data_IF_115481206446
#
_entry.id   IF_115481206446
#
_cell.length_a   1.000
_cell.length_b   1.000
_cell.length_c   1.000
_cell.angle_alpha   90.00
_cell.angle_beta   90.00
_cell.angle_gamma   90.00
#
_symmetry.space_group_name_H-M   'P 1'
#
loop_
_entity.id
_entity.type
_entity.pdbx_description
1 polymer ?
#
# COMPACT_ATOMS: atom_id res chain seq x y z
N UNK A 1 -12.83 -2.62 -6.96
CA UNK A 1 -12.09 -3.84 -5.69
C UNK A 1 -12.97 -5.01 -6.02
N UNK A 2 -14.62 -4.85 -5.59
CA UNK A 2 -15.20 -6.35 -5.06
C UNK A 2 -15.47 -6.83 -6.32
N UNK A 3 -14.95 -6.68 -7.44
CA UNK A 3 -15.30 -7.39 -9.04
C UNK A 3 -14.28 -7.47 -9.91
N UNK A 4 -13.11 -6.63 -9.47
CA UNK A 4 -11.76 -6.94 -10.47
C UNK A 4 -11.92 -6.25 -11.46
N UNK A 5 -12.47 -5.63 -12.10
CA UNK A 5 -13.32 -4.70 -13.10
C UNK A 5 -12.54 -3.75 -13.48
N UNK A 6 -11.14 -3.72 -14.11
CA UNK A 6 -10.49 -2.32 -14.55
C UNK A 6 -11.56 -1.28 -15.14
N UNK A 7 -12.11 -0.42 -14.47
CA UNK A 7 -13.23 0.64 -15.15
C UNK A 7 -12.72 1.45 -16.13
N UNK A 8 -11.18 2.03 -15.36
CA UNK A 8 -10.47 2.87 -16.23
C UNK A 8 -8.65 2.92 -16.41
N UNK A 9 -8.71 3.35 -17.31
CA UNK A 9 -6.78 2.66 -17.44
C UNK A 9 -6.55 4.21 -17.93
N UNK A 10 -5.02 4.55 -17.51
CA UNK A 10 -4.48 5.57 -18.14
C UNK A 10 -3.05 5.34 -18.59
N UNK A 11 -2.35 4.78 -20.23
CA UNK A 11 -1.57 4.12 -20.08
C UNK A 11 -0.52 5.33 -20.44
N UNK A 12 -0.96 6.85 -20.69
CA UNK A 12 0.26 7.83 -21.04
C UNK A 12 -0.44 9.12 -20.89
N UNK A 13 0.31 10.23 -21.19
CA UNK A 13 -0.32 11.59 -21.32
C UNK A 13 0.35 12.47 -23.00
N UNK A 14 -0.87 12.73 -23.38
CA UNK A 14 -0.96 13.26 -24.27
C UNK A 14 -1.78 12.99 -24.95
N UNK A 15 -1.62 13.36 -26.68
CA UNK A 15 -2.20 12.84 -27.49
C UNK A 15 -1.53 11.59 -28.21
N UNK A 16 -2.59 10.58 -28.83
CA UNK A 16 -1.90 9.25 -28.87
C UNK A 16 -1.72 9.29 -30.82
N UNK A 17 -1.04 9.27 -31.21
CA UNK A 17 -0.28 9.34 -32.39
C UNK A 17 -0.66 8.21 -33.49
N UNK A 18 -0.70 7.08 -32.56
CA UNK A 18 -1.50 5.75 -33.59
C UNK A 18 -1.97 4.80 -32.73
N UNK A 19 -2.62 3.75 -33.08
CA UNK A 19 -2.82 2.46 -32.27
C UNK A 19 -1.62 1.67 -31.71
N UNK A 20 -2.07 0.96 -30.49
CA UNK A 20 -1.32 0.02 -29.88
C UNK A 20 0.21 0.66 -29.32
N UNK A 21 0.02 2.15 -29.10
CA UNK A 21 0.95 2.80 -28.17
C UNK A 21 1.30 2.26 -26.94
N UNK A 22 2.63 2.20 -26.60
CA UNK A 22 3.09 2.05 -25.12
C UNK A 22 2.02 2.52 -23.87
N UNK A 23 1.45 1.21 -23.44
CA UNK A 23 0.62 1.53 -22.13
C UNK A 23 1.66 1.37 -20.96
N UNK A 24 1.65 2.22 -20.60
CA UNK A 24 2.87 2.39 -18.99
C UNK A 24 2.07 1.66 -17.75
N UNK A 25 1.09 1.46 -17.70
CA UNK A 25 0.30 1.07 -16.80
C UNK A 25 0.04 -0.95 -16.74
N UNK A 26 0.82 -1.26 -18.01
CA UNK A 26 0.49 -2.67 -18.10
C UNK A 26 1.75 -2.86 -18.61
N UNK A 27 2.45 -2.08 -19.37
CA UNK A 27 3.84 -2.62 -20.57
C UNK A 27 5.05 -2.30 -19.62
N UNK A 28 4.42 -1.74 -18.55
CA UNK A 28 5.85 -0.72 -17.60
C UNK A 28 6.16 -1.14 -16.17
N UNK A 29 7.88 -1.56 -16.31
CA UNK A 29 8.06 -2.07 -14.23
C UNK A 29 8.59 -0.96 -13.88
N UNK A 30 7.98 -0.26 -12.85
CA UNK A 30 8.67 0.71 -11.72
C UNK A 30 8.75 0.23 -10.42
N UNK A 31 9.69 1.35 -10.05
CA UNK A 31 10.27 0.66 -8.42
C UNK A 31 8.76 1.19 -7.48
N UNK A 32 7.89 0.30 -6.88
CA UNK A 32 6.93 0.79 -6.21
C UNK A 32 7.01 1.49 -5.08
N UNK A 33 8.75 1.90 -4.53
CA UNK A 33 8.92 2.06 -3.42
C UNK A 33 7.96 1.86 -2.14
N UNK A 34 7.73 2.64 -1.10
CA UNK A 34 7.17 2.82 0.08
C UNK A 34 5.69 2.64 -0.24
N UNK A 35 4.68 2.26 -1.10
CA UNK A 35 3.86 1.81 -1.53
C UNK A 35 4.10 0.27 -1.25
N UNK A 36 5.10 -0.04 -1.68
CA UNK A 36 5.26 -1.89 -1.17
C UNK A 36 5.82 -2.31 -0.26
N UNK A 37 5.88 -1.54 1.44
CA UNK A 37 5.78 -1.97 2.32
C UNK A 37 4.64 -2.35 3.19
N UNK A 38 3.47 -2.13 2.71
CA UNK A 38 2.43 -2.41 2.77
C UNK A 38 1.95 -4.05 2.57
N UNK A 39 2.37 -4.67 1.32
CA UNK A 39 1.79 -5.62 0.68
C UNK A 39 3.33 -6.73 0.93
N UNK A 40 4.48 -6.19 0.77
CA UNK A 40 5.67 -6.96 0.76
C UNK A 40 6.43 -6.63 2.20
N UNK A 41 5.72 -6.35 3.32
CA UNK A 41 6.17 -6.62 4.50
C UNK A 41 4.69 -6.29 5.65
N UNK A 42 4.01 -5.18 5.77
CA UNK A 42 3.27 -4.75 7.01
C UNK A 42 1.96 -6.29 6.96
N UNK A 43 1.43 -6.61 5.94
CA UNK A 43 0.34 -7.14 5.53
C UNK A 43 0.89 -8.81 6.06
N UNK A 44 2.17 -9.26 5.54
CA UNK A 44 2.63 -10.61 6.19
C UNK A 44 3.17 -10.33 8.19
N UNK A 45 3.24 -9.78 8.00
CA UNK A 45 3.47 -9.09 9.68
C UNK A 45 2.02 -9.23 10.57
N UNK A 46 1.15 -8.68 10.11
CA UNK A 46 0.06 -8.60 10.34
C UNK A 46 -0.75 -9.96 10.61
N UNK A 47 -0.91 -10.88 9.70
CA UNK A 47 -1.62 -11.94 9.24
C UNK A 47 -1.34 -12.80 9.52
N UNK A 48 0.35 -13.45 9.67
CA UNK A 48 1.04 -14.42 9.86
C UNK A 48 2.21 -14.04 10.68
N UNK A 49 2.85 -13.15 10.95
CA UNK A 49 4.10 -12.53 11.35
C UNK A 49 4.07 -12.39 12.52
N UNK A 50 3.05 -12.56 13.48
CA UNK A 50 2.62 -12.26 15.18
C UNK A 50 2.85 -11.11 15.60
N UNK A 51 2.85 -10.43 14.94
CA UNK A 51 2.60 -8.88 14.99
C UNK A 51 1.11 -7.88 14.67
N UNK A 52 1.97 -6.93 15.40
CA UNK A 52 0.01 -5.70 15.64
C UNK A 52 0.61 -4.75 15.46
N UNK A 53 -0.24 -3.65 14.67
CA UNK A 53 -0.29 -2.12 15.16
C UNK A 53 0.41 -1.50 15.87
N UNK A 54 0.66 -2.14 17.35
CA UNK A 54 0.83 -1.86 18.60
C UNK A 54 2.22 -2.42 18.37
N UNK A 55 3.16 -3.33 17.60
CA UNK A 55 4.34 -4.07 17.70
C UNK A 55 5.17 -2.50 17.58
N UNK A 56 6.09 -2.81 18.37
CA UNK A 56 7.38 -1.30 18.62
C UNK A 56 8.85 -1.99 17.91
N UNK A 57 9.41 -1.42 17.08
CA UNK A 57 10.42 -1.45 16.82
C UNK A 57 11.53 -0.38 16.64
N UNK A 58 12.95 -0.06 17.16
CA UNK A 58 13.46 0.75 17.63
C UNK A 58 14.26 1.26 16.16
N UNK A 59 13.22 2.67 15.76
CA UNK A 59 14.06 3.80 14.44
C UNK A 59 15.15 4.23 14.67
N UNK A 60 16.29 3.65 15.32
CA UNK A 60 17.70 3.88 14.92
C UNK A 60 18.40 3.28 14.07
N UNK A 61 19.67 3.74 13.80
CA UNK A 61 20.77 3.48 12.95
C UNK A 61 20.90 1.81 12.44
N UNK A 62 20.74 1.53 11.03
CA UNK A 62 20.73 -0.28 11.16
C UNK A 62 21.40 -0.72 9.98
N UNK A 63 22.52 -1.20 9.68
CA UNK A 63 23.31 -2.00 8.86
C UNK A 63 23.03 -3.38 9.32
N UNK A 64 23.43 -4.12 8.00
CA UNK A 64 23.05 -5.45 7.50
C UNK A 64 24.06 -6.10 6.89
N UNK A 65 25.18 -7.01 6.84
CA UNK A 65 26.05 -6.75 6.24
C UNK A 65 26.59 -5.14 5.81
N UNK A 66 27.26 -5.51 4.26
CA UNK A 66 27.71 -3.80 3.68
C UNK A 66 26.41 -3.06 3.50
N UNK A 67 25.16 -3.18 3.88
CA UNK A 67 24.27 -2.43 3.58
C UNK A 67 23.25 -1.47 4.59
N UNK A 68 23.65 -0.44 4.53
CA UNK A 68 23.09 0.81 5.41
C UNK A 68 21.77 0.98 4.94
N UNK A 69 20.49 1.34 6.12
CA UNK A 69 19.34 1.30 5.77
C UNK A 69 19.21 2.88 6.37
N UNK A 70 18.52 3.61 5.79
CA UNK A 70 18.53 4.99 6.53
C UNK A 70 16.66 5.32 6.24
N UNK A 71 16.32 6.07 7.24
CA UNK A 71 14.70 7.41 6.80
C UNK A 71 15.27 8.21 5.63
N UNK A 72 13.84 8.64 5.02
CA UNK A 72 13.69 9.44 3.97
C UNK A 72 14.61 10.69 4.34
N UNK A 73 14.53 11.41 5.55
CA UNK A 73 14.87 12.44 6.11
C UNK A 73 16.51 11.75 7.12
N UNK A 74 16.91 10.86 6.76
CA UNK A 74 17.67 10.76 7.78
C UNK A 74 17.81 11.02 9.63
N UNK A 75 16.52 11.10 9.74
CA UNK A 75 16.03 11.19 11.31
C UNK A 75 16.05 9.59 12.05
N UNK A 76 16.16 9.72 13.41
CA UNK A 76 15.46 8.07 13.96
C UNK A 76 14.09 8.63 15.17
N UNK A 77 13.44 7.91 15.18
CA UNK A 77 12.34 7.99 16.18
C UNK A 77 12.54 7.46 17.42
N UNK A 78 13.66 6.37 17.67
CA UNK A 78 13.58 5.54 18.80
C UNK A 78 12.40 4.39 18.40
N UNK A 79 12.22 3.86 19.53
CA UNK A 79 11.12 3.04 19.68
C UNK A 79 9.62 3.63 19.22
N UNK A 80 8.87 2.56 17.95
CA UNK A 80 8.65 3.21 16.93
C UNK A 80 7.30 2.33 16.52
N UNK A 81 5.65 2.34 16.65
CA UNK A 81 4.78 1.53 16.27
C UNK A 81 4.32 0.96 15.08
N UNK A 82 4.34 0.02 14.54
CA UNK A 82 3.42 -0.50 13.20
C UNK A 82 2.46 0.40 12.71
N UNK A 83 1.80 0.81 13.49
CA UNK A 83 1.27 2.21 12.96
C UNK A 83 1.44 3.16 12.82
N UNK A 84 2.43 3.99 13.77
CA UNK A 84 2.94 5.20 12.95
C UNK A 84 4.23 5.14 11.92
N UNK A 85 5.08 4.03 12.22
CA UNK A 85 5.98 3.71 10.93
C UNK A 85 4.94 3.43 9.25
N UNK A 86 3.44 2.87 9.21
CA UNK A 86 2.77 3.45 8.53
C UNK A 86 2.77 4.58 8.07
N UNK A 87 1.74 5.34 8.89
CA UNK A 87 1.93 6.78 9.11
C UNK A 87 2.63 7.58 8.50
N UNK A 88 3.65 7.65 8.88
CA UNK A 88 5.24 8.77 8.35
C UNK A 88 5.94 7.84 7.31
N UNK A 89 5.86 6.79 7.19
CA UNK A 89 6.68 5.72 6.23
C UNK A 89 7.83 5.48 6.34
N UNK A 90 8.01 4.88 7.37
CA UNK A 90 9.48 5.00 8.15
C UNK A 90 10.25 4.09 7.68
N UNK A 91 11.39 3.83 7.00
CA UNK A 91 11.96 2.81 6.50
C UNK A 91 12.92 1.74 7.63
N UNK A 92 13.45 2.40 8.32
CA UNK A 92 14.03 1.21 9.26
C UNK A 92 13.14 0.41 10.04
N UNK A 93 12.40 0.90 10.68
CA UNK A 93 10.76 0.24 11.38
C UNK A 93 10.34 -1.00 10.19
N UNK A 94 10.27 -0.55 8.87
CA UNK A 94 9.33 -1.61 8.14
C UNK A 94 10.77 -2.93 7.55
N UNK A 95 11.86 -2.72 8.03
CA UNK A 95 12.86 -3.35 7.24
C UNK A 95 13.12 -4.17 8.46
N UNK A 96 13.21 -3.82 9.83
CA UNK A 96 13.21 -4.74 11.00
C UNK A 96 12.18 -5.34 11.13
N UNK A 97 10.91 -4.96 10.90
CA UNK A 97 9.86 -5.99 10.77
C UNK A 97 9.67 -7.22 9.92
N UNK A 98 10.65 -6.62 8.78
CA UNK A 98 10.36 -7.72 7.58
C UNK A 98 11.87 -8.83 8.11
N UNK A 99 12.56 -8.10 8.97
CA UNK A 99 13.86 -9.16 9.43
C UNK A 99 13.30 -9.91 10.13
N UNK A 100 12.66 -9.97 11.27
CA UNK A 100 12.15 -10.12 12.36
C UNK A 100 10.76 -11.55 11.54
N UNK A 101 9.91 -11.40 10.39
CA UNK A 101 8.96 -12.31 10.57
C UNK A 101 9.64 -13.11 9.49
N UNK A 102 11.14 -12.78 8.81
CA UNK A 102 11.34 -13.29 7.40
C UNK A 102 11.45 -12.91 6.07
N UNK A 103 11.97 -12.81 5.61
CA UNK A 103 12.40 -12.07 3.92
C UNK A 103 11.29 -13.14 2.75
N UNK A 104 11.25 -14.52 3.47
CA UNK A 104 10.44 -15.65 2.41
C UNK A 104 9.22 -15.19 2.80
N UNK A 105 8.49 -14.49 4.23
CA UNK A 105 7.05 -14.53 4.31
C UNK A 105 6.86 -13.36 3.70
N UNK A 106 7.03 -12.44 3.47
CA UNK A 106 6.94 -11.43 3.32
C UNK A 106 7.09 -11.10 1.52
N UNK A 107 7.90 -12.07 0.83
CA UNK A 107 8.18 -12.48 -0.90
C UNK A 107 6.67 -13.25 -0.95
N UNK A 108 6.47 -14.11 -0.29
CA UNK A 108 5.23 -15.04 -0.47
C UNK A 108 4.70 -14.56 -0.93
N UNK A 109 3.50 -13.24 0.54
CA UNK A 109 2.61 -12.19 0.44
C UNK A 109 2.38 -11.67 -0.56
N UNK A 110 3.80 -11.11 -1.09
CA UNK A 110 3.85 -10.35 -2.10
C UNK A 110 3.58 -11.10 -3.55
N UNK A 111 3.44 -12.27 -3.58
CA UNK A 111 3.13 -12.99 -4.95
C UNK A 111 1.48 -13.32 -4.72
N UNK A 112 1.32 -13.73 -3.20
CA UNK A 112 0.04 -13.77 -3.30
C UNK A 112 -0.94 -12.70 -3.56
N UNK A 113 -0.19 -11.65 -3.52
CA UNK A 113 -1.02 -10.39 -3.79
C UNK A 113 -0.75 -10.03 -5.40
N UNK A 114 -0.58 -10.81 -6.42
CA UNK A 114 -0.58 -10.66 -7.43
C UNK A 114 0.66 -10.41 -8.39
N UNK A 115 1.66 -9.66 -7.96
CA UNK A 115 3.00 -9.45 -7.99
C UNK A 115 3.85 -10.80 -9.01
N UNK A 116 3.79 -10.49 -10.49
CA UNK A 116 4.28 -11.66 -10.80
C UNK A 116 5.76 -11.10 -11.35
N UNK A 117 6.41 -10.25 -10.72
CA UNK A 117 7.48 -9.58 -11.59
C UNK A 117 8.53 -10.01 -10.72
N UNK A 118 7.81 -10.19 -9.40
CA UNK A 118 9.45 -10.57 -8.54
C UNK A 118 10.25 -11.71 -8.87
N UNK A 119 11.64 -12.13 -8.58
CA UNK A 119 12.70 -12.79 -8.74
C UNK A 119 13.36 -13.22 -7.63
N UNK A 120 14.30 -14.27 -7.45
CA UNK A 120 14.50 -14.92 -6.41
C UNK A 120 15.79 -13.65 -5.91
N UNK A 121 15.93 -12.62 -6.60
CA UNK A 121 16.87 -11.79 -5.97
C UNK A 121 16.71 -11.15 -5.21
N UNK A 122 15.25 -10.97 -5.19
CA UNK A 122 14.18 -9.72 -4.51
C UNK A 122 13.92 -10.59 -3.22
N UNK A 123 14.89 -11.40 -2.48
CA UNK A 123 14.64 -12.56 -1.36
C UNK A 123 15.71 -11.82 -0.45
N UNK A 124 15.64 -10.60 -0.29
CA UNK A 124 15.86 -9.87 0.96
C UNK A 124 15.71 -8.49 1.54
N UNK A 125 16.25 -7.46 2.34
CA UNK A 125 15.56 -6.73 3.42
C UNK A 125 15.09 -5.64 2.30
N UNK A 126 15.62 -5.67 0.90
CA UNK A 126 15.06 -3.90 0.43
C UNK A 126 13.53 -4.41 -0.26
N UNK A 127 13.11 -5.72 -0.48
CA UNK A 127 11.81 -6.30 -0.65
C UNK A 127 10.70 -5.22 0.38
N UNK A 128 11.17 -5.09 1.53
CA UNK A 128 10.40 -4.27 2.39
C UNK A 128 9.96 -2.74 2.11
N UNK A 129 10.75 -2.25 1.40
CA UNK A 129 10.96 -0.82 1.09
C UNK A 129 10.56 -0.85 -0.88
N UNK A 130 10.53 -2.07 -1.39
CA UNK A 130 9.76 -1.75 -2.37
C UNK A 130 11.07 -1.31 -3.61
N UNK A 131 12.07 -1.60 -2.83
CA UNK A 131 13.70 -1.86 -3.90
C UNK A 131 13.67 -3.53 -4.32
N UNK A 132 13.08 -3.93 -5.88
CA UNK A 132 12.93 -4.55 -6.83
C UNK A 132 13.54 -4.84 -7.85
N UNK A 133 14.17 -6.30 -8.10
CA UNK A 133 14.90 -6.10 -9.33
C UNK A 133 14.36 -5.91 -10.71
N UNK A 134 13.18 -6.02 -11.42
CA UNK A 134 12.17 -5.33 -12.12
C UNK A 134 11.35 -4.39 -11.97
N UNK A 135 11.04 -4.04 -10.71
CA UNK A 135 9.83 -3.32 -10.34
C UNK A 135 8.16 -4.08 -10.46
N UNK A 136 7.10 -2.88 -10.57
CA UNK A 136 5.84 -3.75 -10.67
C UNK A 136 5.09 -2.77 -11.54
N UNK A 137 4.35 -3.52 -12.08
CA UNK A 137 3.35 -3.01 -13.18
C UNK A 137 2.82 -1.86 -12.37
N UNK A 138 1.55 -0.96 -12.86
CA UNK A 138 0.76 -0.33 -12.24
C UNK A 138 -0.42 -0.93 -11.82
N UNK A 139 -0.98 -1.84 -12.89
CA UNK A 139 -1.55 -2.64 -12.60
C UNK A 139 -2.36 -3.77 -11.87
N UNK A 140 -0.42 -4.63 -11.35
CA UNK A 140 -0.55 -5.12 -10.31
C UNK A 140 -0.65 -4.54 -9.10
N UNK A 141 -0.30 -3.60 -9.11
CA UNK A 141 -0.04 -2.65 -7.74
C UNK A 141 -1.51 -2.25 -7.43
N UNK A 142 -2.35 -1.76 -8.08
CA UNK A 142 -3.95 -1.58 -8.01
C UNK A 142 -4.54 -2.59 -7.80
N UNK A 143 -3.97 -4.15 -8.23
CA UNK A 143 -4.75 -5.45 -7.93
C UNK A 143 -4.40 -5.50 -6.32
N UNK A 144 -2.96 -5.66 -5.94
CA UNK A 144 -2.61 -5.84 -4.53
C UNK A 144 -3.33 -4.80 -3.56
N UNK A 145 -3.75 -3.37 -3.96
CA UNK A 145 -4.31 -3.03 -2.85
C UNK A 145 -5.75 -2.74 -3.22
N UNK A 146 -6.56 -3.21 -4.41
CA UNK A 146 -7.87 -3.71 -4.03
C UNK A 146 -8.20 -5.00 -3.17
N UNK A 147 -7.12 -6.05 -3.21
CA UNK A 147 -6.97 -7.09 -2.23
C UNK A 147 -7.62 -6.56 -1.06
N UNK A 148 -6.55 -5.86 -0.66
CA UNK A 148 -7.15 -4.81 1.06
C UNK A 148 -8.20 -4.12 0.81
N UNK A 149 -8.38 -3.51 0.08
CA UNK A 149 -9.83 -2.52 -0.04
C UNK A 149 -10.94 -4.08 -0.33
N UNK A 150 -11.00 -5.12 -0.68
CA UNK A 150 -11.89 -5.91 -0.68
C UNK A 150 -12.06 -7.01 -0.01
N UNK A 151 -11.21 -6.69 1.30
CA UNK A 151 -11.40 -7.30 2.58
C UNK A 151 -9.85 -8.64 2.54
N UNK A 152 -8.99 -8.84 1.74
CA UNK A 152 -8.33 -9.82 1.95
C UNK A 152 -8.35 -10.41 0.58
N UNK A 153 -9.22 -10.75 -0.11
CA UNK A 153 -9.60 -11.14 -1.13
C UNK A 153 -9.06 -10.66 -2.53
N UNK A 154 -8.14 -11.29 -3.44
CA UNK A 154 -7.23 -10.73 -4.63
C UNK A 154 -8.27 -11.68 -5.97
N UNK A 155 -8.76 -10.52 -6.42
CA UNK A 155 -9.78 -10.49 -7.47
C UNK A 155 -8.61 -10.45 -8.96
N UNK A 156 -8.30 -11.30 -9.75
CA UNK A 156 -7.56 -10.98 -11.08
C UNK A 156 -8.53 -9.88 -12.12
N UNK A 157 -7.30 -8.58 -12.04
CA UNK A 157 -7.90 -7.78 -12.90
C UNK A 157 -8.70 -7.64 -14.25
N UNK A 158 -9.88 -7.77 -14.75
CA UNK A 158 -10.37 -7.79 -16.30
C UNK A 158 -10.99 -6.41 -16.91
N UNK A 159 -10.69 -6.79 -17.60
CA UNK A 159 -10.84 -5.12 -18.95
C UNK A 159 -12.53 -5.35 -19.38
N UNK A 160 -12.70 -6.81 -19.62
CA UNK A 160 -13.68 -6.98 -19.94
C UNK A 160 -14.62 -8.20 -19.35
N UNK A 161 -16.27 -8.49 -19.62
CA UNK A 161 -16.61 -9.36 -18.99
C UNK A 161 -17.38 -10.91 -19.54
N UNK A 162 -17.10 -10.39 -20.77
CA UNK A 162 -17.62 -11.44 -22.04
C UNK A 162 -17.32 -11.12 -23.60
N UNK A 163 -16.73 -11.64 -24.55
CA UNK A 163 -16.46 -11.39 -26.00
C UNK A 163 -17.43 -12.27 -26.71
N UNK A 164 -17.79 -11.76 -27.67
CA UNK A 164 -18.80 -12.10 -28.54
C UNK A 164 -18.85 -12.58 -29.92
N UNK A 165 -19.07 -13.00 -30.59
CA UNK A 165 -19.17 -13.12 -32.20
C UNK A 165 -19.90 -12.00 -32.54
N UNK A 166 -20.09 -12.20 -33.92
CA UNK A 166 -20.86 -11.28 -34.68
C UNK A 166 -22.63 -12.07 -34.97
N UNK A 167 -22.73 -13.40 -34.04
CA UNK A 167 -23.51 -14.21 -34.47
C UNK A 167 -24.21 -14.00 -32.68
N UNK A 168 -23.55 -13.32 -31.67
CA UNK A 168 -24.00 -13.75 -30.51
C UNK A 168 -23.59 -14.43 -29.65
N UNK A 169 -22.35 -15.14 -29.79
CA UNK A 169 -22.14 -16.60 -29.33
C UNK A 169 -20.94 -16.18 -28.49
N UNK A 170 -20.78 -16.70 -26.91
CA UNK A 170 -19.80 -16.30 -26.26
C UNK A 170 -18.50 -16.73 -26.52
N UNK A 171 -17.42 -15.77 -27.10
CA UNK A 171 -16.33 -16.40 -27.23
C UNK A 171 -14.86 -16.59 -26.31
N UNK A 172 -15.45 -16.00 -24.96
CA UNK A 172 -14.58 -15.81 -24.19
C UNK A 172 -15.11 -15.13 -22.96
N UNK A 173 -15.21 -15.86 -21.50
CA UNK A 173 -16.11 -15.48 -20.76
C UNK A 173 -15.36 -15.53 -19.18
N UNK A 174 -15.24 -13.92 -19.01
CA UNK A 174 -14.45 -13.58 -18.00
C UNK A 174 -15.00 -13.77 -16.40
N UNK A 175 -16.38 -13.62 -16.36
CA UNK A 175 -16.81 -14.22 -15.21
C UNK A 175 -16.93 -15.36 -14.49
N UNK A 176 -16.55 -16.28 -15.24
CA UNK A 176 -16.60 -17.64 -14.70
C UNK A 176 -15.11 -17.85 -14.44
N UNK A 177 -14.26 -17.55 -15.09
CA UNK A 177 -12.22 -17.91 -15.65
C UNK A 177 -11.81 -16.91 -14.22
N UNK A 178 -12.28 -16.38 -13.54
CA UNK A 178 -11.76 -15.24 -13.09
C UNK A 178 -10.66 -15.76 -12.01
N UNK A 179 -9.77 -15.95 -12.00
CA UNK A 179 -8.56 -16.29 -11.07
C UNK A 179 -9.24 -15.13 -9.38
N UNK A 180 -9.39 -16.25 -8.26
CA UNK A 180 -9.85 -15.71 -6.96
C UNK A 180 -8.96 -16.05 -5.84
N UNK A 181 -8.15 -15.63 -5.22
CA UNK A 181 -7.72 -16.34 -3.91
C UNK A 181 -8.06 -15.46 -2.64
N UNK A 182 -8.06 -16.08 -1.19
CA UNK A 182 -7.72 -15.52 -0.07
C UNK A 182 -6.17 -14.73 0.16
N UNK A 183 -6.03 -13.94 0.16
CA UNK A 183 -4.52 -13.81 0.45
C UNK A 183 -4.21 -12.77 2.04
N UNK A 184 -5.05 -12.65 2.35
CA UNK A 184 -4.96 -11.97 4.23
C UNK A 184 -6.36 -11.94 4.56
N UNK A 185 -6.48 -12.19 5.89
CA UNK A 185 -7.54 -12.27 6.77
C UNK A 185 -8.77 -11.25 6.97
N UNK A 186 -9.63 -10.91 6.35
CA UNK A 186 -10.61 -9.43 6.43
C UNK A 186 -10.30 -8.76 7.92
N UNK A 187 -10.39 -9.26 8.80
CA UNK A 187 -9.63 -8.30 9.78
C UNK A 187 -7.92 -8.02 9.58
N UNK A 188 -7.18 -8.55 9.41
CA UNK A 188 -5.69 -7.76 8.49
C UNK A 188 -6.33 -6.85 7.47
N UNK A 189 -6.72 -6.67 6.59
CA UNK A 189 -7.18 -6.12 5.59
C UNK A 189 -7.84 -4.71 6.61
N UNK A 190 -8.63 -4.91 7.09
CA UNK A 190 -9.40 -3.61 8.15
C UNK A 190 -8.37 -2.85 9.02
N UNK A 191 -7.88 -3.79 9.62
CA UNK A 191 -6.16 -3.17 10.46
C UNK A 191 -5.14 -2.21 9.60
N UNK A 192 -4.82 -3.24 8.14
CA UNK A 192 -4.08 -2.26 7.47
C UNK A 192 -4.71 -0.63 6.70
N UNK A 193 -6.36 -1.53 6.41
CA UNK A 193 -6.93 0.07 5.67
C UNK A 193 -6.94 0.92 7.46
N UNK A 194 -7.17 0.51 8.45
CA UNK A 194 -7.31 1.82 9.19
C UNK A 194 -6.06 2.75 9.65
N UNK A 195 -4.65 1.89 9.77
CA UNK A 195 -3.86 2.20 10.00
C UNK A 195 -3.43 3.24 8.44
N UNK A 196 -3.74 2.80 7.17
CA UNK A 196 -4.18 3.49 6.25
C UNK A 196 -4.56 4.62 5.74
N UNK A 197 -5.40 4.52 6.92
CA UNK A 197 -6.88 6.12 6.96
C UNK A 197 -5.78 7.26 7.81
N UNK A 198 -4.87 7.08 8.74
CA UNK A 198 -3.63 8.26 9.39
C UNK A 198 -3.20 8.47 8.31
N UNK A 199 -2.44 7.83 7.53
CA UNK A 199 -1.39 8.29 6.48
C UNK A 199 -2.01 9.91 5.50
N UNK A 200 -3.20 9.81 5.45
CA UNK A 200 -4.12 10.77 4.93
C UNK A 200 -4.74 11.78 5.86
N UNK A 201 -4.50 11.82 7.42
CA UNK A 201 -4.61 11.93 8.04
C UNK A 201 -3.76 13.49 8.90
N UNK A 202 -2.90 12.38 9.28
CA UNK A 202 -1.95 12.82 9.69
C UNK A 202 -0.36 12.46 9.50
N UNK A 203 -0.40 11.65 8.30
CA UNK A 203 0.87 11.27 7.62
C UNK A 203 1.29 11.72 6.13
N UNK A 204 1.96 11.22 5.23
CA UNK A 204 2.53 11.20 4.40
C UNK A 204 1.77 11.34 2.83
N UNK A 205 0.12 11.38 3.51
CA UNK A 205 -0.97 11.46 2.42
C UNK A 205 -1.97 12.62 2.18
N UNK A 206 -1.51 13.41 2.88
CA UNK A 206 -2.66 14.63 3.04
C UNK A 206 -2.88 15.59 2.11
N UNK A 207 -2.03 15.16 1.01
CA UNK A 207 -2.25 15.91 -0.12
C UNK A 207 -3.30 15.12 -1.18
N UNK A 208 -3.31 14.17 -1.07
CA UNK A 208 -4.04 12.81 -1.54
C UNK A 208 -5.74 13.21 -1.15
N UNK A 209 -5.61 13.73 -0.21
CA UNK A 209 -6.79 13.70 1.29
C UNK A 209 -8.43 14.85 0.12
N UNK A 210 -9.34 13.85 -0.38
CA UNK A 210 -10.27 15.07 -0.97
C UNK A 210 -11.33 15.39 -0.12
N UNK A 211 -12.34 16.41 0.02
CA UNK A 211 -12.95 16.81 1.02
C UNK A 211 -14.50 16.00 0.50
N UNK A 212 -14.91 14.56 1.62
CA UNK A 212 -16.10 13.67 1.20
C UNK A 212 -15.94 12.98 2.47
N UNK A 213 -17.33 12.81 2.75
CA UNK A 213 -17.97 11.96 4.20
C UNK A 213 -17.45 10.53 4.04
N UNK A 214 -17.09 10.28 2.45
CA UNK A 214 -16.47 8.50 2.21
C UNK A 214 -15.29 8.47 2.77
N UNK A 215 -15.13 7.67 3.47
CA UNK A 215 -13.10 7.14 3.74
C UNK A 215 -12.55 6.70 2.80
N UNK A 216 -11.42 7.06 2.68
CA UNK A 216 -10.32 7.38 2.42
C UNK A 216 -9.01 6.55 3.03
N UNK A 217 -7.99 5.36 2.45
CA UNK A 217 -7.32 4.85 2.73
C UNK A 217 -5.76 4.95 1.68
N UNK A 218 -4.68 4.98 2.02
CA UNK A 218 -3.66 5.12 1.01
C UNK A 218 -2.47 5.10 1.21
N UNK A 219 -1.36 4.91 0.76
CA UNK A 219 0.46 4.83 1.11
C UNK A 219 1.03 5.83 -0.26
N UNK A 220 1.86 6.50 0.19
CA UNK A 220 2.60 6.99 -0.84
C UNK A 220 3.58 6.10 -1.13
N UNK A 221 4.75 6.31 -2.50
CA UNK A 221 5.09 5.78 -3.23
C UNK A 221 6.51 6.41 -3.11
N UNK A 222 7.64 7.02 -3.09
CA UNK A 222 8.66 8.09 -3.88
C UNK A 222 9.94 6.93 -3.84
N UNK A 223 11.13 6.76 -4.74
CA UNK A 223 12.04 6.14 -5.11
C UNK A 223 13.38 6.91 -4.70
N UNK A 224 14.42 6.17 -4.93
CA UNK A 224 15.65 7.34 -4.39
C UNK A 224 15.99 7.85 -5.37
N UNK A 225 16.48 9.04 -5.05
CA UNK A 225 16.18 10.21 -6.17
C UNK A 225 15.20 10.75 -6.95
N UNK A 226 13.93 10.22 -6.14
CA UNK A 226 12.48 10.68 -6.89
C UNK A 226 12.90 10.79 -8.45
N UNK A 227 12.71 9.37 -8.61
CA UNK A 227 12.68 8.31 -9.79
C UNK A 227 11.19 8.49 -10.25
N UNK A 228 10.59 7.55 -9.14
CA UNK A 228 9.41 7.33 -9.18
C UNK A 228 8.75 7.65 -7.87
N UNK A 229 7.36 8.47 -8.35
CA UNK A 229 6.50 8.79 -7.60
C UNK A 229 5.31 8.08 -7.67
N UNK A 230 4.71 7.63 -6.30
CA UNK A 230 3.26 6.87 -6.45
C UNK A 230 2.53 7.13 -5.33
N UNK A 231 0.95 6.83 -5.69
CA UNK A 231 0.02 6.92 -4.75
C UNK A 231 -0.59 6.09 -4.56
N UNK A 232 -1.33 5.15 -3.85
CA UNK A 232 -2.00 4.03 -4.29
C UNK A 232 -2.69 4.27 -3.10
N UNK A 233 -3.49 4.23 -3.52
CA UNK A 233 -4.91 4.82 -2.15
C UNK A 233 -6.63 4.06 -2.32
N UNK A 234 -7.51 3.73 -2.19
CA UNK A 234 -8.55 3.54 -1.93
C UNK A 234 -10.18 3.80 -1.00
N UNK A 235 -10.90 3.85 -1.79
CA UNK A 235 -11.95 3.98 -0.61
C UNK A 235 -12.70 2.85 -0.52
N UNK A 236 -14.17 2.92 0.08
CA UNK A 236 -15.04 1.89 0.02
C UNK A 236 -15.71 1.33 -1.48
N UNK A 237 -15.53 2.25 -2.10
CA UNK A 237 -16.10 1.97 -3.88
C UNK A 237 -14.90 2.07 -5.05
N UNK A 238 -14.02 2.69 -4.73
CA UNK A 238 -12.87 2.46 -5.83
C UNK A 238 -11.10 2.49 -5.21
N UNK A 239 -10.61 1.61 -6.22
CA UNK A 239 -9.56 1.38 -5.77
C UNK A 239 -8.49 1.99 -7.11
N UNK A 240 -7.61 3.32 -6.60
CA UNK A 240 -6.89 3.58 -7.88
C UNK A 240 -5.41 3.59 -7.46
N UNK A 241 -4.24 3.72 -8.36
CA UNK A 241 -3.13 4.20 -8.47
C UNK A 241 -2.46 5.29 -9.48
N UNK A 242 -1.84 5.77 -9.09
CA UNK A 242 -0.97 6.69 -9.97
C UNK A 242 0.29 6.94 -9.48
N UNK A 243 0.81 6.37 -10.68
CA UNK A 243 2.36 6.17 -10.78
C UNK A 243 2.73 7.77 -12.02
N UNK A 244 4.42 7.92 -11.35
CA UNK A 244 4.62 9.40 -12.10
C UNK A 244 6.06 9.14 -11.96
N UNK A 245 7.07 9.45 -13.77
CA UNK A 245 7.78 9.24 -13.50
C UNK A 245 8.42 9.42 -15.36
N UNK A 246 9.71 8.94 -15.38
CA UNK A 246 10.21 9.42 -16.88
C UNK A 246 10.35 8.35 -17.31
N UNK A 247 9.82 7.93 -18.65
CA UNK A 247 10.53 6.64 -19.09
C UNK A 247 12.12 5.90 -19.14
N UNK A 248 12.66 7.14 -19.23
CA UNK A 248 14.41 6.88 -19.25
C UNK A 248 15.07 6.89 -17.87
N UNK A 249 13.97 6.56 -16.99
CA UNK A 249 14.19 6.63 -15.28
C UNK A 249 15.03 7.93 -14.72
N UNK A 250 14.71 9.07 -15.48
CA UNK A 250 15.55 10.06 -15.14
C UNK A 250 15.32 10.86 -13.66
N UNK A 251 15.91 11.75 -12.87
CA UNK A 251 15.24 11.98 -11.43
C UNK A 251 14.25 13.22 -11.85
N UNK A 252 13.25 13.43 -10.87
CA UNK A 252 12.32 14.43 -11.04
C UNK A 252 12.72 15.29 -9.86
N UNK A 253 12.14 16.66 -10.43
CA UNK A 253 13.25 17.37 -9.43
C UNK A 253 11.60 17.56 -8.30
N UNK A 254 12.06 17.54 -6.92
CA UNK A 254 11.90 17.16 -5.37
C UNK A 254 10.49 17.84 -4.90
N UNK A 255 10.19 18.95 -5.93
CA UNK A 255 8.95 20.04 -5.95
C UNK A 255 7.73 18.89 -6.55
N UNK A 256 8.22 17.96 -7.70
CA UNK A 256 7.03 17.94 -8.55
C UNK A 256 6.23 16.33 -7.82
N UNK A 257 7.23 15.10 -6.94
CA UNK A 257 7.02 14.49 -6.41
C UNK A 257 5.46 14.48 -5.50
N UNK A 258 4.70 15.29 -5.55
CA UNK A 258 3.32 15.30 -4.73
C UNK A 258 2.02 15.22 -5.57
N UNK A 259 2.80 15.37 -7.25
CA UNK A 259 1.20 15.36 -8.16
C UNK A 259 1.20 13.82 -8.27
N UNK A 260 1.04 12.79 -8.07
CA UNK A 260 0.43 11.61 -8.52
C UNK A 260 -0.61 11.97 -7.10
N UNK A 261 -0.32 12.32 -5.95
CA UNK A 261 -1.59 12.90 -4.73
C UNK A 261 -2.65 13.40 -5.27
N UNK A 262 -2.38 14.73 -6.36
CA UNK A 262 -2.96 15.64 -6.65
C UNK A 262 -3.86 14.85 -7.84
N UNK A 263 -3.67 14.49 -8.39
CA UNK A 263 -4.35 13.55 -9.68
C UNK A 263 -5.11 12.72 -9.28
N UNK A 264 -4.53 12.02 -8.63
CA UNK A 264 -5.86 10.90 -7.54
C UNK A 264 -6.78 11.42 -6.68
N UNK A 265 -6.43 12.98 -6.24
CA UNK A 265 -7.46 13.69 -5.02
C UNK A 265 -8.76 14.01 -6.35
N UNK A 266 -7.81 14.78 -7.43
CA UNK A 266 -9.05 15.01 -8.91
C UNK A 266 -9.72 14.55 -9.41
N UNK A 267 -9.49 12.68 -9.65
CA UNK A 267 -9.68 12.02 -10.18
C UNK A 267 -11.18 11.22 -8.97
N UNK A 268 -10.50 10.95 -7.96
CA UNK A 268 -11.37 10.62 -6.77
C UNK A 268 -12.37 11.16 -6.79
N UNK A 269 -12.12 12.96 -6.07
CA UNK A 269 -13.20 13.67 -5.64
C UNK A 269 -14.35 13.46 -6.95
N UNK A 270 -14.18 13.86 -8.41
CA UNK A 270 -14.79 13.04 -9.22
C UNK A 270 -15.85 12.72 -9.03
N UNK A 271 -15.37 11.13 -9.53
CA UNK A 271 -15.58 9.64 -9.34
C UNK A 271 -16.29 9.56 -8.41
N UNK A 272 -16.44 10.14 -7.46
CA UNK A 272 -17.15 10.05 -5.77
C UNK A 272 -18.58 11.53 -5.86
N UNK A 273 -18.71 12.19 -6.36
CA UNK A 273 -19.54 12.92 -7.01
C UNK A 273 -21.04 12.59 -6.67
N UNK A 274 -21.65 12.43 -5.50
CA UNK A 274 -23.16 12.15 -6.06
C UNK A 274 -22.84 10.40 -5.64
N UNK A 275 -22.19 10.08 -4.52
CA UNK A 275 -22.06 8.61 -4.39
C UNK A 275 -22.33 9.23 -2.58
N UNK A 276 -22.90 7.50 -2.65
CA UNK A 276 -23.48 7.45 -0.91
C UNK A 276 -22.37 7.73 0.47
N UNK A 277 -22.88 8.43 1.36
CA UNK A 277 -21.27 8.34 2.80
C UNK A 277 -21.35 6.54 2.85
N UNK A 278 -19.92 6.26 2.86
CA UNK A 278 -19.49 5.02 3.03
C UNK A 278 -18.36 5.24 4.13
N UNK A 279 -18.11 4.09 4.93
CA UNK A 279 -16.79 3.92 5.95
C UNK A 279 -16.42 2.69 5.23
N UNK A 280 -15.52 2.20 5.84
CA UNK A 280 -14.75 0.65 5.51
C UNK A 280 -15.78 0.03 6.96
N UNK A 281 -16.24 -1.44 6.19
CA UNK A 281 -16.91 -2.06 7.46
C UNK A 281 -15.99 -2.62 8.26
N UNK A 282 -15.71 -2.37 9.48
CA UNK A 282 -15.34 -3.15 10.37
C UNK A 282 -15.49 -5.06 10.42
N UNK A 283 -15.04 -5.87 9.96
CA UNK A 283 -15.20 -7.22 10.37
C UNK A 283 -15.16 -7.51 11.98
N UNK A 284 -16.11 -8.84 12.22
CA UNK A 284 -16.02 -9.54 13.33
C UNK A 284 -14.81 -10.07 14.00
N UNK A 285 -14.35 -9.63 15.15
CA UNK A 285 -12.94 -10.47 15.56
C UNK A 285 -12.33 -9.04 15.87
N UNK A 286 -12.73 -7.78 15.58
CA UNK A 286 -11.44 -6.67 15.87
C UNK A 286 -12.19 -6.14 17.36
N UNK A 287 -11.47 -6.03 17.85
CA UNK A 287 -11.00 -5.28 18.97
C UNK A 287 -10.15 -4.09 19.66
N UNK A 288 -10.13 -3.31 20.74
CA UNK A 288 -9.62 -2.61 21.03
C UNK A 288 -8.77 -2.63 22.43
N UNK A 289 -7.49 -2.03 22.61
CA UNK A 289 -6.99 -1.78 24.02
C UNK A 289 -6.10 -0.86 24.12
N UNK A 290 -6.06 -0.14 25.50
CA UNK A 290 -5.13 1.11 25.36
C UNK A 290 -3.79 0.14 25.60
N UNK A 291 -3.11 0.55 25.29
CA UNK A 291 -1.12 0.51 25.09
C UNK A 291 -0.32 1.60 24.99
N UNK A 292 0.76 1.26 25.52
CA UNK A 292 1.86 2.10 25.65
C UNK A 292 2.22 2.26 24.43
N UNK A 293 2.66 3.07 23.67
CA UNK A 293 3.11 3.68 22.58
C UNK A 293 4.39 3.72 22.50
N UNK A 294 4.98 2.82 23.31
CA UNK A 294 6.47 3.34 23.75
C UNK A 294 7.17 1.57 23.52
N UNK A 295 6.14 0.73 24.39
CA UNK A 295 6.63 -0.67 24.30
C UNK A 295 5.59 -1.46 23.18
N UNK A 296 4.22 -0.61 22.61
CA UNK A 296 3.53 -1.78 22.48
C UNK A 296 2.63 -3.16 23.03
N UNK A 297 2.49 -2.62 24.51
CA UNK A 297 2.73 -3.61 25.63
C UNK A 297 1.00 -2.74 26.25
N UNK A 298 0.60 -3.34 27.12
CA UNK A 298 -0.72 -3.24 27.62
C UNK A 298 0.38 -1.88 28.95
N UNK A 299 -0.28 -1.17 29.27
CA UNK A 299 0.04 0.29 30.07
C UNK A 299 0.45 -0.34 31.21
N UNK A 300 1.71 0.39 31.99
CA UNK A 300 2.32 0.15 33.26
C UNK A 300 1.66 1.82 34.24
N UNK A 301 0.25 1.46 35.12
CA UNK A 301 -0.15 2.81 35.61
C UNK A 301 1.18 3.54 36.82
N UNK A 302 1.09 4.95 36.57
CA UNK A 302 2.39 5.43 37.39
C UNK A 302 3.43 5.23 36.28
N UNK A 303 3.13 4.91 35.40
CA UNK A 303 4.85 4.96 34.32
C UNK A 303 4.57 5.49 32.78
N UNK A 304 3.39 5.26 32.21
CA UNK A 304 3.14 4.85 30.86
C UNK A 304 2.06 6.51 30.62
N UNK A 305 1.30 6.98 31.92
CA UNK A 305 0.56 7.96 31.72
C UNK A 305 1.08 9.40 32.34
N UNK A 306 2.67 8.77 33.21
CA UNK A 306 3.10 9.91 33.80
C UNK A 306 5.21 9.97 33.33
N UNK A 307 4.88 9.48 31.88
CA UNK A 307 6.43 9.78 31.35
C UNK A 307 6.85 11.36 31.43
N UNK A 308 7.95 11.22 31.49
CA UNK A 308 8.40 12.91 31.03
C UNK A 308 7.81 13.75 29.97
N UNK A 309 7.75 12.45 28.80
CA UNK A 309 7.96 13.35 27.31
C UNK A 309 6.09 13.54 27.20
N UNK A 310 5.54 13.28 27.92
CA UNK A 310 4.16 13.44 28.36
C UNK A 310 3.22 11.74 28.40
N UNK A 311 1.87 11.68 28.41
CA UNK A 311 1.41 10.39 28.51
C UNK A 311 1.64 9.87 27.01
N UNK A 312 2.09 8.36 27.30
CA UNK A 312 2.43 7.40 26.19
C UNK A 312 1.10 6.28 25.75
N UNK A 313 0.45 6.69 26.61
CA UNK A 313 -1.43 5.72 26.50
C UNK A 313 -1.72 6.24 24.84
N UNK A 314 -2.34 5.00 24.32
CA UNK A 314 -2.57 5.67 23.07
C UNK A 314 -4.05 3.92 22.59
N UNK A 315 -4.79 4.18 22.08
CA UNK A 315 -5.82 3.01 21.48
C UNK A 315 -5.38 2.66 20.56
N UNK A 316 -5.14 1.43 20.56
CA UNK A 316 -4.85 0.35 19.36
C UNK A 316 -5.64 -0.64 18.97
N UNK A 317 -5.77 -1.14 17.72
CA UNK A 317 -6.87 -2.02 17.10
C UNK A 317 -6.07 -3.48 16.97
N UNK A 318 -6.68 -4.67 17.46
CA UNK A 318 -6.12 -5.78 17.19
C UNK A 318 -7.09 -6.84 16.62
#
# INVERSE_FOLDING_TARGET
>A
HSTGEVKALVGGRGDKSGNRTWNRATDTCRQPGSTFKIIGCYAAALDAGGKTLASVQDDAPFTVGSKTFNNYDKSFGGFTSIRWAITKSINIVTVKTLQDIGVELGYKYAEDFGISTLTDSDKNLSLALGGLTKGVTNLELTGAYATIANGGVYLEPKFYTQVLDHDGKVLLDKTETQDSRTVIKDTTAWLLTDAMKDVLTQGTGKLARFDSQIAQAGKSGTTTSNRDCLWAGYTPYYTCVVWGGYDDNSKQSGKLTSYPKNIWKNAMSRIHEGLETKDFVQPDGITNATVCSKSGLLPLGGICDNDPRGSMLTTEYF
#
